data_IF_750024682220
#
_entry.id   IF_750024682220
#
_cell.length_a   1.000
_cell.length_b   1.000
_cell.length_c   1.000
_cell.angle_alpha   90.00
_cell.angle_beta   90.00
_cell.angle_gamma   90.00
#
_symmetry.space_group_name_H-M   'P 1'
#
loop_
_entity.id
_entity.type
_entity.pdbx_description
1 polymer ?
#
# COMPACT_ATOMS: atom_id res chain seq x y z
N UNK A 1 -24.05 22.16 35.17
CA UNK A 1 -23.20 23.48 35.14
C UNK A 1 -21.81 23.54 36.07
N UNK A 2 -22.41 22.84 37.45
CA UNK A 2 -21.17 22.86 38.26
C UNK A 2 -19.90 22.09 37.52
N UNK A 3 -19.77 20.59 36.44
CA UNK A 3 -19.32 19.81 35.95
C UNK A 3 -18.41 20.91 35.03
N UNK A 4 -18.79 21.61 34.19
CA UNK A 4 -18.02 22.70 33.58
C UNK A 4 -17.53 24.26 33.88
N UNK A 5 -17.74 24.12 34.94
CA UNK A 5 -17.41 25.19 35.85
C UNK A 5 -15.87 24.79 36.31
N UNK A 6 -16.14 23.42 36.84
CA UNK A 6 -15.20 23.05 37.20
C UNK A 6 -13.84 22.25 36.54
N UNK A 7 -14.49 21.97 35.33
CA UNK A 7 -13.60 21.52 33.89
C UNK A 7 -12.80 23.10 33.15
N UNK A 8 -13.94 23.81 33.55
CA UNK A 8 -12.84 25.51 32.99
C UNK A 8 -11.92 26.29 33.97
N UNK A 9 -11.98 26.21 35.58
CA UNK A 9 -11.49 25.82 36.40
C UNK A 9 -9.82 24.67 36.57
N UNK A 10 -10.39 23.68 36.16
CA UNK A 10 -8.88 22.48 35.78
C UNK A 10 -8.45 22.91 34.85
N UNK A 11 -9.33 23.79 33.59
CA UNK A 11 -8.31 24.15 32.34
C UNK A 11 -7.23 24.91 32.69
N UNK A 12 -8.12 25.78 33.24
CA UNK A 12 -6.78 27.41 33.59
C UNK A 12 -5.65 27.08 34.47
N UNK A 13 -6.03 25.72 35.29
CA UNK A 13 -4.93 25.44 35.99
C UNK A 13 -3.79 24.45 35.57
N UNK A 14 -4.39 23.67 34.37
CA UNK A 14 -3.25 22.38 34.50
C UNK A 14 -3.09 22.95 32.50
N UNK A 15 -4.33 23.77 31.95
CA UNK A 15 -3.80 24.01 30.82
C UNK A 15 -4.60 22.82 29.74
N UNK A 16 -5.09 23.45 28.60
CA UNK A 16 -5.71 22.13 27.78
C UNK A 16 -4.60 21.56 27.11
N UNK A 17 -5.19 19.94 26.72
CA UNK A 17 -4.43 19.43 26.32
C UNK A 17 -3.58 19.59 25.25
N UNK A 18 -4.29 20.62 24.44
CA UNK A 18 -3.39 21.15 23.10
C UNK A 18 -2.46 22.28 23.45
N UNK A 19 -2.60 23.05 24.95
CA UNK A 19 -1.95 23.86 25.13
C UNK A 19 -0.12 23.19 26.01
N UNK A 20 -0.87 21.89 26.34
CA UNK A 20 0.53 21.01 27.06
C UNK A 20 1.44 20.36 26.12
N UNK A 21 0.62 19.93 24.87
CA UNK A 21 1.51 19.64 23.50
C UNK A 21 2.30 20.52 23.03
N UNK A 22 1.74 22.11 23.05
CA UNK A 22 2.25 23.07 22.27
C UNK A 22 3.12 23.52 23.47
N UNK A 23 3.30 23.28 24.42
CA UNK A 23 4.84 23.48 25.37
C UNK A 23 5.75 22.97 25.22
N UNK A 24 5.39 21.53 24.80
CA UNK A 24 6.84 20.57 24.59
C UNK A 24 7.02 20.83 23.38
N UNK A 25 6.28 20.93 22.31
CA UNK A 25 6.90 21.81 21.36
C UNK A 25 7.66 23.04 20.76
N UNK A 26 7.24 23.77 21.86
CA UNK A 26 8.21 24.82 21.82
C UNK A 26 9.18 24.68 22.50
N UNK A 27 9.36 23.54 23.09
CA UNK A 27 10.86 23.37 23.94
C UNK A 27 11.59 22.87 22.64
N UNK A 28 11.66 22.42 21.78
CA UNK A 28 11.90 21.26 20.11
C UNK A 28 12.17 22.57 19.72
N UNK A 29 11.12 23.60 19.25
CA UNK A 29 11.94 24.99 18.59
C UNK A 29 12.42 25.62 18.77
N UNK A 30 12.38 25.95 20.46
CA UNK A 30 13.88 26.56 20.94
C UNK A 30 15.40 25.64 20.99
N UNK A 31 15.13 24.62 20.95
CA UNK A 31 16.26 23.96 20.88
C UNK A 31 16.82 23.83 19.05
N UNK A 32 15.75 23.72 18.20
CA UNK A 32 16.09 23.82 16.66
C UNK A 32 16.44 25.22 16.39
N UNK A 33 16.12 26.39 17.19
CA UNK A 33 16.52 28.02 16.83
C UNK A 33 18.16 28.10 17.60
N UNK A 34 18.58 27.26 18.73
CA UNK A 34 20.35 27.30 18.72
C UNK A 34 20.87 26.73 17.74
N UNK A 35 20.80 25.72 17.09
CA UNK A 35 21.21 24.98 15.92
C UNK A 35 21.94 25.94 15.09
N UNK A 36 21.14 27.32 14.65
CA UNK A 36 20.57 28.31 13.81
C UNK A 36 22.02 28.72 13.10
N UNK A 37 22.72 29.51 14.38
CA UNK A 37 23.82 30.05 14.58
C UNK A 37 24.64 29.65 14.16
N UNK A 38 24.99 28.27 14.40
CA UNK A 38 26.17 27.24 13.83
C UNK A 38 25.99 27.15 12.69
N UNK A 39 24.97 26.49 12.47
CA UNK A 39 24.53 26.52 10.68
C UNK A 39 25.12 27.23 9.45
N UNK A 40 24.82 28.38 10.19
CA UNK A 40 24.96 29.42 9.21
C UNK A 40 26.47 29.87 8.89
N UNK A 41 27.53 29.53 9.89
CA UNK A 41 28.43 29.72 9.24
C UNK A 41 29.00 28.11 8.35
N UNK A 42 28.44 27.52 8.49
CA UNK A 42 28.91 26.24 7.72
C UNK A 42 29.18 26.72 6.27
N UNK A 43 29.97 26.34 5.77
CA UNK A 43 30.06 26.15 4.34
C UNK A 43 28.89 25.70 3.40
N UNK A 44 28.45 25.18 2.28
CA UNK A 44 27.52 24.30 1.41
C UNK A 44 27.75 23.02 1.45
N UNK A 45 28.90 23.05 1.40
CA UNK A 45 29.56 21.26 1.39
C UNK A 45 29.61 20.88 2.96
N UNK A 46 29.77 21.77 4.09
CA UNK A 46 29.99 21.31 5.61
C UNK A 46 28.10 21.00 6.21
N UNK A 47 27.65 21.98 5.21
CA UNK A 47 25.96 21.74 5.59
C UNK A 47 25.15 20.48 5.04
N UNK A 48 25.89 20.32 3.84
CA UNK A 48 25.03 19.20 2.65
C UNK A 48 26.02 17.67 3.66
N UNK A 49 27.16 17.27 4.20
CA UNK A 49 27.48 16.67 5.01
C UNK A 49 26.68 15.68 6.19
N UNK A 50 25.62 16.54 6.62
CA UNK A 50 24.91 16.40 7.70
C UNK A 50 23.99 15.49 7.82
N UNK A 51 23.73 15.24 6.25
CA UNK A 51 22.41 13.95 5.90
C UNK A 51 23.62 12.89 6.29
N UNK A 52 24.69 13.27 6.12
CA UNK A 52 25.49 11.31 6.43
C UNK A 52 25.85 11.29 7.40
N UNK A 53 26.14 12.64 8.86
CA UNK A 53 26.41 12.10 10.10
C UNK A 53 25.13 11.87 10.77
N UNK A 54 23.76 12.28 10.86
CA UNK A 54 22.61 11.41 10.91
C UNK A 54 22.37 10.29 10.41
N UNK A 55 23.05 10.07 9.09
CA UNK A 55 22.78 8.25 8.51
C UNK A 55 23.68 7.56 10.12
N UNK A 56 24.90 7.87 9.77
CA UNK A 56 25.72 7.23 10.84
C UNK A 56 25.09 7.30 12.32
N UNK A 57 24.70 8.12 12.83
CA UNK A 57 24.15 8.17 14.09
C UNK A 57 22.48 7.05 14.23
N UNK A 58 21.80 7.14 13.16
CA UNK A 58 21.16 6.30 13.17
C UNK A 58 21.17 4.53 12.90
N UNK A 59 22.41 4.52 12.28
CA UNK A 59 23.26 3.05 12.20
C UNK A 59 23.27 3.15 13.22
N UNK A 60 24.41 3.56 14.45
CA UNK A 60 25.00 3.78 15.86
C UNK A 60 23.86 3.41 16.74
N UNK A 61 22.28 3.07 16.47
CA UNK A 61 21.15 3.08 16.97
C UNK A 61 20.91 4.20 17.78
N UNK A 62 21.15 5.55 17.67
CA UNK A 62 20.47 6.92 18.17
C UNK A 62 19.03 6.55 17.53
N UNK A 63 17.92 6.89 18.19
CA UNK A 63 16.66 7.69 18.14
C UNK A 63 16.22 8.62 17.47
N UNK A 64 15.38 8.45 15.93
CA UNK A 64 15.08 9.46 15.32
C UNK A 64 14.78 11.11 15.76
N UNK A 65 14.06 11.05 16.88
CA UNK A 65 13.14 11.51 17.91
C UNK A 65 15.01 12.97 18.21
N UNK A 66 15.96 11.94 18.76
CA UNK A 66 17.55 12.44 19.24
C UNK A 66 17.99 13.71 18.18
N UNK A 67 17.77 13.59 17.00
CA UNK A 67 18.55 14.15 15.82
C UNK A 67 17.62 15.02 15.26
N UNK A 68 15.99 15.11 15.33
CA UNK A 68 15.16 16.04 14.95
C UNK A 68 15.48 17.14 15.34
N UNK A 69 15.89 18.21 16.21
CA UNK A 69 16.28 19.37 16.41
C UNK A 69 17.53 20.07 15.25
N UNK A 70 18.24 18.86 14.99
CA UNK A 70 19.47 19.66 14.68
C UNK A 70 19.15 19.12 12.84
N UNK A 71 18.48 18.45 12.76
CA UNK A 71 18.12 18.00 11.24
C UNK A 71 17.12 18.79 10.72
N UNK A 72 15.84 19.33 11.35
CA UNK A 72 14.98 20.49 11.33
C UNK A 72 15.64 21.68 11.15
N UNK A 73 16.79 22.25 12.00
CA UNK A 73 17.34 23.46 11.72
C UNK A 73 18.44 23.40 10.45
N UNK A 74 19.01 22.22 10.11
CA UNK A 74 19.86 21.92 8.71
C UNK A 74 18.66 22.30 7.49
N UNK A 75 17.49 21.53 7.48
CA UNK A 75 16.30 21.41 6.75
C UNK A 75 16.32 23.14 6.47
N UNK A 76 16.25 23.93 7.61
CA UNK A 76 15.71 25.44 7.82
C UNK A 76 16.81 26.32 6.62
N UNK A 77 17.93 26.04 7.01
CA UNK A 77 19.06 27.01 6.31
C UNK A 77 19.26 26.55 4.92
N UNK A 78 19.18 25.08 4.66
CA UNK A 78 19.17 24.12 3.47
C UNK A 78 17.80 25.02 2.64
N UNK A 79 16.74 25.16 3.31
CA UNK A 79 15.87 26.07 2.12
C UNK A 79 16.09 27.21 2.00
N UNK A 80 16.19 28.07 2.97
CA UNK A 80 16.73 29.50 3.32
C UNK A 80 18.05 29.99 1.73
N UNK A 81 19.08 28.61 1.73
CA UNK A 81 20.24 28.62 0.81
C UNK A 81 19.64 28.53 -0.47
N UNK A 82 19.05 27.82 -0.63
CA UNK A 82 18.58 27.31 -1.91
C UNK A 82 17.04 28.38 -2.79
N UNK A 83 16.37 28.00 -1.44
CA UNK A 83 14.46 29.04 -2.19
C UNK A 83 15.15 30.58 -1.46
N UNK A 84 15.68 30.53 -0.91
CA UNK A 84 15.34 31.98 -0.16
C UNK A 84 14.18 32.27 1.15
N UNK A 85 13.59 30.86 1.26
CA UNK A 85 12.64 30.58 2.30
C UNK A 85 13.27 30.24 3.57
N UNK A 86 12.85 30.80 4.74
CA UNK A 86 13.08 30.46 6.49
C UNK A 86 12.06 29.88 6.65
N UNK A 87 11.44 28.69 7.38
CA UNK A 87 11.19 28.53 8.16
C UNK A 87 10.59 28.99 9.15
N UNK A 88 9.17 29.32 9.51
CA UNK A 88 9.06 30.52 11.09
C UNK A 88 9.25 29.34 11.74
N UNK A 89 8.70 29.71 13.39
CA UNK A 89 8.57 28.47 14.53
C UNK A 89 7.25 27.84 14.05
N UNK A 90 6.46 28.40 14.01
CA UNK A 90 4.73 27.96 13.97
C UNK A 90 4.71 26.83 12.80
N UNK A 91 5.53 26.92 11.83
CA UNK A 91 6.22 26.14 10.40
C UNK A 91 6.94 24.63 11.45
N UNK A 92 7.78 24.95 12.24
CA UNK A 92 8.27 23.86 12.62
C UNK A 92 7.19 23.15 13.48
N UNK A 93 6.52 23.57 14.36
CA UNK A 93 5.77 23.05 15.04
C UNK A 93 4.32 21.97 14.38
N UNK A 94 4.29 22.65 12.93
CA UNK A 94 3.76 21.92 12.19
C UNK A 94 4.57 20.81 11.56
N UNK A 95 5.69 20.78 11.39
CA UNK A 95 6.57 19.40 10.95
C UNK A 95 6.68 18.58 12.10
N UNK A 96 7.27 18.87 13.48
CA UNK A 96 7.01 18.21 14.79
C UNK A 96 5.82 17.29 14.70
N UNK A 97 4.73 18.08 14.50
CA UNK A 97 3.28 17.36 14.55
C UNK A 97 3.27 16.14 13.30
N UNK A 98 3.87 16.49 12.48
CA UNK A 98 3.43 15.27 11.07
C UNK A 98 4.35 14.43 11.32
N UNK A 99 5.61 14.87 11.99
CA UNK A 99 6.53 13.58 12.60
C UNK A 99 6.18 12.74 13.84
N UNK A 100 5.47 13.47 14.52
CA UNK A 100 4.15 12.02 15.36
C UNK A 100 3.29 11.94 15.13
N UNK A 101 3.08 11.78 14.00
CA UNK A 101 1.57 10.77 13.25
C UNK A 101 0.80 11.41 13.13
N UNK A 102 0.50 12.97 14.02
CA UNK A 102 -0.60 13.54 14.21
C UNK A 102 -1.17 14.46 12.59
N UNK A 103 -2.07 15.12 12.53
CA UNK A 103 -2.61 15.95 11.80
C UNK A 103 -2.16 17.38 12.45
N UNK A 104 -1.57 18.25 10.86
CA UNK A 104 -1.53 19.52 11.37
C UNK A 104 -2.23 19.85 10.59
N UNK A 105 -3.60 20.91 11.30
CA UNK A 105 -4.11 22.10 10.64
C UNK A 105 -3.46 23.18 10.03
N UNK A 106 -3.16 23.87 9.02
CA UNK A 106 -3.07 24.71 8.43
C UNK A 106 -3.42 25.28 7.22
N UNK A 107 -3.66 27.04 7.34
CA UNK A 107 -4.80 27.59 6.39
C UNK A 107 -3.79 27.55 5.02
N UNK A 108 -4.60 27.82 3.90
CA UNK A 108 -4.33 27.97 2.71
C UNK A 108 -3.50 29.10 2.57
N UNK A 109 -2.03 28.90 2.32
CA UNK A 109 -1.01 29.79 1.77
C UNK A 109 0.17 30.39 3.40
N UNK A 110 -0.05 28.79 3.88
CA UNK A 110 0.77 29.01 5.56
C UNK A 110 1.78 28.24 5.04
N UNK A 111 2.29 27.65 4.29
CA UNK A 111 3.70 26.77 3.63
C UNK A 111 3.53 25.79 3.68
N UNK A 112 2.27 24.89 3.94
CA UNK A 112 1.75 23.59 4.42
C UNK A 112 3.11 22.47 3.24
N UNK A 113 3.82 23.35 2.07
CA UNK A 113 4.24 22.42 1.02
C UNK A 113 5.73 22.43 1.67
N UNK A 114 5.96 23.50 2.39
CA UNK A 114 7.70 24.06 3.10
C UNK A 114 7.49 23.44 4.22
N UNK A 115 6.68 22.83 4.58
CA UNK A 115 6.66 22.42 6.09
C UNK A 115 6.67 20.77 5.73
N UNK A 116 6.17 20.65 4.94
CA UNK A 116 6.45 18.52 4.42
C UNK A 116 7.77 18.42 4.52
N UNK A 117 8.92 19.16 4.28
CA UNK A 117 10.41 19.06 4.19
C UNK A 117 10.87 18.35 5.24
N UNK A 118 9.97 19.27 5.92
CA UNK A 118 11.11 18.97 7.95
C UNK A 118 10.67 17.85 7.86
N UNK A 119 9.39 16.87 8.66
CA UNK A 119 9.21 15.11 8.53
C UNK A 119 9.69 14.22 6.96
N UNK A 120 9.30 14.76 6.28
CA UNK A 120 9.88 14.22 5.01
C UNK A 120 11.81 13.87 4.93
N UNK A 121 12.55 14.52 5.41
CA UNK A 121 14.04 15.06 5.33
C UNK A 121 14.35 14.37 6.34
N UNK A 122 14.00 13.92 7.80
CA UNK A 122 14.25 13.41 9.01
C UNK A 122 14.14 11.37 8.46
N UNK A 123 12.84 11.61 8.50
CA UNK A 123 12.60 10.31 7.85
C UNK A 123 13.50 9.40 6.74
N UNK A 124 13.46 10.45 5.38
CA UNK A 124 14.13 10.03 4.58
C UNK A 124 15.28 9.34 4.90
N UNK A 125 16.62 10.09 6.08
CA UNK A 125 17.99 10.03 6.15
C UNK A 125 18.03 7.72 6.62
N UNK A 126 16.86 7.65 6.98
CA UNK A 126 16.82 6.34 7.08
C UNK A 126 17.15 5.21 6.14
N UNK A 127 17.22 5.61 5.28
CA UNK A 127 17.32 4.71 3.53
C UNK A 127 16.09 4.49 2.99
N UNK A 128 15.18 4.50 4.09
CA UNK A 128 13.93 3.53 3.97
C UNK A 128 12.63 3.99 2.71
N UNK A 129 12.70 5.22 2.49
CA UNK A 129 12.18 5.79 1.67
C UNK A 129 10.59 7.01 2.40
N UNK A 130 10.22 7.26 1.61
CA UNK A 130 9.29 8.29 2.10
C UNK A 130 8.18 8.93 0.82
N UNK A 131 6.79 8.72 1.53
CA UNK A 131 6.07 8.93 0.50
C UNK A 131 5.46 10.23 1.05
N UNK A 132 4.92 11.58 -0.38
CA UNK A 132 4.14 12.73 -0.28
C UNK A 132 3.13 12.43 -0.91
N UNK A 133 1.75 12.23 -0.22
CA UNK A 133 1.09 12.19 -1.25
C UNK A 133 0.15 13.24 -1.18
N UNK A 134 -0.25 13.45 -2.33
CA UNK A 134 -1.41 14.89 -3.01
C UNK A 134 -2.70 13.83 -3.74
N UNK A 135 -3.65 15.23 -3.74
CA UNK A 135 -4.89 14.85 -4.63
C UNK A 135 -5.08 14.84 -6.11
N UNK A 136 -3.84 15.20 -6.67
CA UNK A 136 -3.65 15.32 -8.02
C UNK A 136 -2.31 15.33 -8.61
N UNK A 137 -2.15 14.64 -9.70
CA UNK A 137 -0.56 14.65 -10.14
C UNK A 137 -0.07 16.46 -10.62
N UNK A 138 -0.51 17.58 -10.73
CA UNK A 138 -0.28 18.50 -11.11
C UNK A 138 0.16 19.17 -10.07
N UNK A 139 -0.18 18.59 -8.42
CA UNK A 139 0.26 19.36 -7.10
C UNK A 139 1.53 17.95 -7.22
N UNK A 140 1.55 16.61 -7.09
CA UNK A 140 2.50 15.55 -7.04
C UNK A 140 4.07 16.42 -8.01
N UNK A 141 3.49 16.60 -9.01
CA UNK A 141 4.51 16.88 -10.01
C UNK A 141 5.24 18.63 -9.63
N UNK A 142 4.43 19.61 -9.34
CA UNK A 142 5.16 21.00 -8.96
C UNK A 142 5.54 20.65 -7.51
N UNK A 143 4.83 20.46 -6.40
CA UNK A 143 5.58 20.03 -5.50
C UNK A 143 6.35 19.78 -4.98
N UNK A 144 6.97 18.59 -5.46
CA UNK A 144 8.10 17.94 -5.99
C UNK A 144 9.30 18.61 -6.36
N UNK A 145 9.12 19.39 -7.57
CA UNK A 145 10.10 20.35 -8.48
C UNK A 145 10.30 21.52 -7.42
N UNK A 146 9.31 22.09 -6.81
CA UNK A 146 9.72 22.87 -5.99
C UNK A 146 10.49 23.27 -5.10
N UNK A 147 10.36 21.86 -4.56
CA UNK A 147 10.94 21.39 -2.85
C UNK A 147 12.45 20.81 -3.47
N UNK A 148 12.54 20.10 -4.42
CA UNK A 148 13.67 19.49 -4.93
C UNK A 148 15.12 20.06 -4.50
N UNK A 149 14.78 21.24 -4.76
CA UNK A 149 16.23 21.34 -4.37
C UNK A 149 16.90 21.86 -3.30
N UNK A 150 15.75 21.85 -1.64
CA UNK A 150 16.10 21.24 -0.79
C UNK A 150 16.83 20.81 -0.10
N UNK A 151 15.98 19.12 -1.20
CA UNK A 151 16.30 17.64 -1.05
C UNK A 151 17.99 17.49 -1.50
N UNK A 152 17.87 18.03 -2.73
CA UNK A 152 19.35 17.84 -3.26
C UNK A 152 20.45 18.25 -2.40
N UNK A 153 20.34 19.27 -2.07
CA UNK A 153 21.53 20.20 -1.60
C UNK A 153 22.01 19.30 -0.22
N UNK A 154 20.96 18.62 -0.14
CA UNK A 154 21.22 17.96 1.20
C UNK A 154 21.69 16.25 0.78
N UNK A 155 21.77 15.75 -0.40
CA UNK A 155 22.09 14.38 -0.71
C UNK A 155 21.22 13.72 -0.90
N UNK A 156 19.63 13.83 -1.13
CA UNK A 156 18.53 13.21 -1.21
C UNK A 156 18.01 13.18 -2.43
N UNK A 157 17.63 12.33 -2.67
CA UNK A 157 16.60 12.08 -4.43
C UNK A 157 15.53 12.02 -4.18
N UNK A 158 14.87 12.92 -5.24
CA UNK A 158 13.05 12.78 -5.36
C UNK A 158 12.93 12.33 -6.85
N UNK A 159 11.95 11.31 -6.05
CA UNK A 159 11.21 10.81 -7.75
C UNK A 159 9.45 11.15 -7.62
N UNK A 160 8.91 11.38 -8.67
CA UNK A 160 7.71 11.54 -8.64
C UNK A 160 6.42 10.06 -9.45
N UNK A 161 5.81 9.63 -9.04
CA UNK A 161 4.83 8.57 -9.22
C UNK A 161 3.49 9.70 -10.37
N UNK A 162 3.52 8.89 -11.85
CA UNK A 162 2.39 9.63 -12.55
C UNK A 162 1.41 8.56 -13.50
N UNK A 163 0.44 8.95 -13.34
CA UNK A 163 0.13 8.00 -14.61
C UNK A 163 0.54 7.70 -16.13
N UNK A 164 0.42 6.60 -16.92
CA UNK A 164 1.26 6.59 -18.08
C UNK A 164 2.46 6.10 -18.04
N UNK A 165 3.62 6.16 -16.52
CA UNK A 165 4.72 5.92 -16.69
C UNK A 165 4.85 4.16 -16.58
N UNK A 166 5.78 3.86 -17.56
CA UNK A 166 6.22 1.84 -17.26
C UNK A 166 6.69 1.49 -16.02
N UNK A 167 6.73 0.45 -15.70
CA UNK A 167 6.49 -0.31 -14.69
C UNK A 167 8.25 -0.08 -13.64
N UNK A 168 9.08 0.47 -14.94
CA UNK A 168 10.37 0.97 -14.48
C UNK A 168 10.75 2.11 -14.27
N UNK A 169 10.45 2.85 -14.72
CA UNK A 169 10.46 4.13 -14.73
C UNK A 169 9.45 4.74 -13.07
N UNK A 170 8.46 3.61 -12.58
CA UNK A 170 7.84 3.70 -11.36
C UNK A 170 8.61 3.18 -10.57
N UNK A 171 9.67 1.86 -10.91
CA UNK A 171 10.15 1.52 -9.95
C UNK A 171 11.57 2.53 -9.64
N UNK A 172 12.05 3.26 -10.17
CA UNK A 172 13.04 4.43 -10.50
C UNK A 172 12.44 5.51 -9.46
N UNK A 173 11.30 5.91 -9.73
CA UNK A 173 10.67 6.90 -8.76
C UNK A 173 10.51 6.23 -7.23
N UNK A 174 10.27 5.15 -7.00
CA UNK A 174 10.18 4.81 -5.89
C UNK A 174 11.92 4.46 -4.93
N UNK A 175 12.76 4.35 -6.17
CA UNK A 175 13.83 4.16 -5.47
C UNK A 175 14.69 5.31 -4.89
N UNK A 176 13.84 6.56 -5.32
CA UNK A 176 14.24 8.20 -4.71
C UNK A 176 13.92 7.84 -3.38
N UNK A 177 14.61 8.52 -2.40
CA UNK A 177 14.46 8.93 -0.91
C UNK A 177 13.34 9.78 -0.34
N UNK A 178 12.71 10.41 -1.30
CA UNK A 178 11.34 10.81 -1.48
C UNK A 178 10.51 10.55 -2.58
N UNK A 179 9.30 9.95 -2.26
CA UNK A 179 8.60 9.88 -3.76
C UNK A 179 7.08 10.75 -3.52
N UNK A 180 7.03 11.70 -4.69
CA UNK A 180 5.38 12.25 -4.85
C UNK A 180 4.87 11.55 -5.45
N UNK A 181 3.69 11.24 -4.96
CA UNK A 181 2.65 11.08 -6.16
C UNK A 181 1.18 10.89 -5.35
N UNK A 182 -0.09 10.98 -6.09
CA UNK A 182 -1.63 11.00 -6.08
C UNK A 182 -1.61 9.65 -4.85
N UNK A 183 -2.79 9.50 -4.12
CA UNK A 183 -3.53 8.64 -3.61
C UNK A 183 -3.51 7.37 -4.15
N UNK A 184 -4.13 7.73 -5.66
CA UNK A 184 -4.77 6.29 -6.41
C UNK A 184 -3.81 5.83 -6.81
N UNK A 185 -2.80 6.81 -7.46
CA UNK A 185 -0.98 6.26 -7.78
C UNK A 185 -0.28 4.87 -7.18
N UNK A 186 0.05 5.63 -5.99
CA UNK A 186 0.20 4.90 -4.91
C UNK A 186 -0.66 3.43 -4.30
N UNK A 187 -2.13 3.79 -4.60
CA UNK A 187 -3.02 3.04 -4.14
C UNK A 187 -2.92 1.46 -5.26
N UNK A 188 -3.04 1.47 -6.71
CA UNK A 188 -3.14 1.13 -7.67
C UNK A 188 -1.36 0.18 -7.62
N UNK A 189 -0.52 1.10 -7.52
CA UNK A 189 0.87 0.53 -7.51
C UNK A 189 1.08 -0.60 -6.27
N UNK A 190 0.54 -0.33 -5.10
CA UNK A 190 0.42 -1.16 -4.01
C UNK A 190 -0.47 -2.70 -4.48
N UNK A 191 -1.47 -2.14 -5.02
CA UNK A 191 -2.15 -3.52 -5.82
C UNK A 191 -1.78 -4.47 -6.55
N UNK A 192 -0.67 -3.92 -7.48
CA UNK A 192 -0.01 -4.24 -8.54
C UNK A 192 1.30 -5.21 -7.91
N UNK A 193 2.05 -4.47 -7.25
CA UNK A 193 2.56 -5.41 -6.57
C UNK A 193 2.31 -6.49 -5.41
N UNK A 194 0.95 -6.77 -4.95
CA UNK A 194 0.42 -7.85 -4.27
C UNK A 194 0.04 -8.74 -4.94
N UNK A 195 -0.20 -8.42 -6.62
CA UNK A 195 -0.57 -9.37 -7.51
C UNK A 195 0.60 -9.56 -8.43
N UNK A 196 2.15 -9.06 -8.29
CA UNK A 196 3.34 -9.60 -8.35
C UNK A 196 3.55 -11.20 -8.23
N UNK A 197 4.05 -11.69 -8.94
CA UNK A 197 4.67 -13.39 -8.54
C UNK A 197 5.95 -13.54 -7.92
N UNK A 198 6.70 -12.13 -8.25
CA UNK A 198 8.36 -12.59 -8.14
C UNK A 198 8.18 -10.85 -7.25
N UNK A 199 9.34 -11.20 -6.11
CA UNK A 199 9.74 -10.07 -5.66
C UNK A 199 10.07 -8.92 -6.65
N UNK A 200 11.40 -9.07 -7.46
CA UNK A 200 11.86 -8.23 -8.37
C UNK A 200 10.90 -7.48 -9.11
N UNK A 201 9.54 -7.87 -9.53
CA UNK A 201 8.45 -7.63 -10.12
C UNK A 201 8.04 -6.33 -9.64
N UNK A 202 7.82 -6.32 -7.90
CA UNK A 202 7.62 -5.33 -7.42
C UNK A 202 8.09 -3.30 -7.39
N UNK A 203 7.46 -2.24 -7.65
CA UNK A 203 7.61 -1.73 -8.18
C UNK A 203 8.17 -0.33 -6.45
N UNK A 204 7.09 -0.63 -5.81
CA UNK A 204 7.34 -0.06 -4.19
C UNK A 204 8.38 -0.86 -3.37
N UNK A 205 8.86 0.17 -2.76
CA UNK A 205 9.85 -0.34 -1.58
C UNK A 205 8.95 -0.52 -0.27
N UNK A 206 9.92 -0.68 0.83
CA UNK A 206 8.75 -0.80 2.13
C UNK A 206 8.24 -0.06 2.16
N UNK A 207 7.14 0.30 2.82
CA UNK A 207 6.03 1.25 3.45
C UNK A 207 6.57 1.44 4.70
N UNK A 208 7.53 2.90 4.68
CA UNK A 208 8.00 3.24 5.86
C UNK A 208 7.35 4.78 6.65
N UNK A 209 7.12 5.25 5.97
CA UNK A 209 6.40 7.03 6.27
C UNK A 209 5.94 7.35 5.51
N UNK A 210 4.67 8.20 5.32
CA UNK A 210 4.42 9.32 4.53
C UNK A 210 3.31 10.20 5.18
N UNK A 211 3.50 10.99 4.43
CA UNK A 211 2.61 12.77 4.60
C UNK A 211 1.56 12.71 3.60
N UNK A 212 0.32 12.73 3.66
CA UNK A 212 -0.88 12.98 3.55
C UNK A 212 -1.35 14.56 3.42
N UNK A 213 -1.32 14.81 2.30
CA UNK A 213 -1.36 16.70 2.40
C UNK A 213 -3.42 16.25 1.77
N UNK A 214 -4.21 17.60 1.87
CA UNK A 214 -5.39 17.43 1.79
C UNK A 214 -6.10 16.41 2.46
N UNK A 215 -5.80 15.86 3.31
CA UNK A 215 -6.09 14.63 4.41
C UNK A 215 -7.34 14.77 4.49
N UNK A 216 -8.21 15.51 4.23
CA UNK A 216 -9.98 15.68 4.32
C UNK A 216 -10.47 14.91 2.84
N UNK A 217 -9.64 15.93 2.37
CA UNK A 217 -10.23 15.03 0.33
C UNK A 217 -9.70 13.52 0.63
N UNK A 218 -8.32 13.49 0.83
CA UNK A 218 -8.24 12.07 0.18
C UNK A 218 -8.55 11.14 1.54
N UNK A 219 -9.22 11.38 2.72
CA UNK A 219 -8.99 10.10 3.52
C UNK A 219 -10.87 10.23 3.76
N UNK A 220 -11.18 11.11 3.80
CA UNK A 220 -13.19 11.44 4.06
C UNK A 220 -13.84 11.13 2.76
N UNK A 221 -13.67 12.85 2.13
CA UNK A 221 -14.56 12.33 0.96
C UNK A 221 -14.34 11.31 -0.32
N UNK A 222 -13.21 10.83 -0.90
CA UNK A 222 -12.71 10.12 -1.61
C UNK A 222 -12.55 8.81 -0.70
N UNK A 223 -13.03 8.66 0.95
CA UNK A 223 -12.82 6.99 1.26
C UNK A 223 -13.74 6.02 0.89
N UNK A 224 -14.77 6.02 0.07
CA UNK A 224 -15.33 5.01 -0.31
C UNK A 224 -15.35 4.72 -1.25
N UNK A 225 -14.42 5.71 -2.38
CA UNK A 225 -14.08 5.15 -3.67
C UNK A 225 -12.89 4.40 -3.84
N UNK A 226 -13.37 2.72 -4.28
CA UNK A 226 -12.92 1.67 -4.42
C UNK A 226 -12.06 1.36 -5.72
N UNK A 227 -10.36 1.16 -5.42
CA UNK A 227 -9.42 0.92 -6.11
C UNK A 227 -9.82 -0.33 -6.62
N UNK A 228 -9.94 -0.25 -8.18
CA UNK A 228 -10.46 -1.61 -8.86
C UNK A 228 -9.78 -1.82 -10.01
N UNK A 229 -8.80 -3.05 -9.64
CA UNK A 229 -7.66 -3.36 -11.18
C UNK A 229 -8.63 -4.30 -11.55
N UNK A 230 -9.33 -4.37 -12.80
CA UNK A 230 -9.77 -5.25 -13.92
C UNK A 230 -8.95 -5.50 -15.11
N UNK A 231 -8.92 -6.55 -15.33
CA UNK A 231 -8.45 -7.24 -16.46
C UNK A 231 -9.02 -7.49 -17.87
N UNK A 232 -8.93 -7.21 -19.05
CA UNK A 232 -9.94 -7.93 -20.29
C UNK A 232 -10.08 -9.42 -20.14
N UNK A 233 -11.58 -9.74 -19.39
CA UNK A 233 -12.20 -11.21 -19.62
C UNK A 233 -11.77 -11.60 -20.76
N UNK A 234 -11.04 -12.27 -21.01
CA UNK A 234 -10.86 -13.29 -22.02
C UNK A 234 -12.39 -13.62 -22.36
N UNK A 235 -12.44 -13.67 -23.88
CA UNK A 235 -14.26 -13.89 -24.13
C UNK A 235 -14.69 -15.12 -24.00
N UNK A 236 -14.57 -15.95 -22.55
CA UNK A 236 -14.80 -17.06 -22.19
C UNK A 236 -16.37 -17.49 -22.89
N UNK A 237 -17.14 -16.16 -23.03
CA UNK A 237 -18.70 -17.36 -23.26
C UNK A 237 -18.38 -18.15 -24.50
N UNK A 238 -17.91 -18.37 -25.19
CA UNK A 238 -18.27 -19.53 -26.37
C UNK A 238 -17.48 -20.93 -25.57
N UNK A 239 -16.53 -21.02 -24.65
CA UNK A 239 -16.19 -21.75 -23.76
C UNK A 239 -16.81 -22.37 -22.79
N UNK A 240 -17.78 -20.94 -21.89
CA UNK A 240 -18.42 -21.73 -20.80
C UNK A 240 -20.14 -22.40 -21.58
N UNK A 241 -20.41 -21.95 -23.05
CA UNK A 241 -21.63 -22.45 -23.69
C UNK A 241 -21.25 -24.07 -24.15
N UNK A 242 -19.42 -24.00 -24.38
CA UNK A 242 -18.87 -25.50 -24.62
C UNK A 242 -19.02 -26.52 -23.82
N UNK A 243 -18.83 -25.80 -22.52
CA UNK A 243 -18.54 -26.57 -21.60
C UNK A 243 -19.45 -27.07 -20.80
N UNK A 244 -20.92 -25.85 -20.62
CA UNK A 244 -22.27 -26.07 -20.09
C UNK A 244 -22.59 -27.56 -21.16
N UNK A 245 -22.37 -27.52 -22.25
CA UNK A 245 -23.00 -28.97 -23.06
C UNK A 245 -22.43 -30.19 -22.53
N UNK A 246 -21.17 -30.21 -22.10
CA UNK A 246 -20.48 -31.34 -21.64
C UNK A 246 -21.17 -31.75 -20.60
N UNK A 247 -22.08 -31.08 -19.26
CA UNK A 247 -22.44 -31.38 -18.12
C UNK A 247 -23.42 -32.30 -17.99
N UNK A 248 -24.61 -32.23 -18.85
CA UNK A 248 -25.48 -33.59 -18.55
C UNK A 248 -25.24 -34.52 -19.21
N UNK A 249 -23.81 -35.00 -19.69
CA UNK A 249 -23.23 -36.31 -19.71
C UNK A 249 -22.32 -37.00 -18.92
N UNK A 250 -22.37 -36.57 -17.81
CA UNK A 250 -21.75 -36.56 -16.03
C UNK A 250 -22.75 -37.46 -15.35
N UNK A 251 -22.18 -38.33 -14.67
CA UNK A 251 -23.70 -39.40 -13.80
C UNK A 251 -23.01 -38.95 -12.90
N UNK A 252 -24.34 -38.29 -11.38
CA UNK A 252 -24.39 -38.19 -10.30
C UNK A 252 -23.58 -39.48 -9.78
N UNK A 253 -22.69 -39.69 -8.91
CA UNK A 253 -22.06 -41.23 -8.15
C UNK A 253 -23.17 -39.94 -6.46
N UNK A 254 -22.92 -41.23 -5.49
CA UNK A 254 -22.95 -41.45 -3.98
C UNK A 254 -22.21 -41.42 -3.44
N UNK A 255 -22.13 -40.60 -2.57
CA UNK A 255 -20.80 -40.79 -1.61
C UNK A 255 -20.76 -41.13 -0.61
N UNK A 256 -20.05 -42.48 -0.79
CA UNK A 256 -20.52 -43.78 0.69
C UNK A 256 -20.23 -42.64 2.05
N UNK A 257 -21.04 -43.16 2.86
CA UNK A 257 -21.30 -42.35 4.22
C UNK A 257 -19.61 -43.45 4.99
N UNK A 258 -19.04 -42.95 5.63
CA UNK A 258 -17.62 -43.47 5.68
C UNK A 258 -17.69 -43.68 7.00
N UNK A 259 -17.89 -44.84 7.83
CA UNK A 259 -18.04 -44.59 9.84
C UNK A 259 -16.45 -44.64 9.85
N UNK A 260 -17.12 -44.14 11.61
CA UNK A 260 -16.03 -43.36 11.91
C UNK A 260 -14.52 -45.22 12.27
N UNK A 261 -14.83 -45.90 12.20
CA UNK A 261 -14.22 -47.07 12.23
C UNK A 261 -13.41 -47.16 10.34
N UNK A 262 -13.93 -47.02 9.64
CA UNK A 262 -13.19 -46.39 8.30
C UNK A 262 -12.40 -46.10 8.17
N UNK A 263 -12.34 -44.82 8.72
CA UNK A 263 -11.56 -43.55 8.58
C UNK A 263 -10.77 -43.86 9.12
N UNK A 264 -10.60 -44.86 10.28
CA UNK A 264 -8.79 -44.84 10.99
C UNK A 264 -8.09 -46.26 10.36
N UNK A 265 -8.75 -46.56 9.12
CA UNK A 265 -7.98 -47.85 8.42
C UNK A 265 -6.91 -47.04 7.59
N UNK A 266 -5.70 -46.64 7.39
CA UNK A 266 -5.03 -46.46 6.69
C UNK A 266 -5.00 -46.51 5.08
N UNK A 267 -5.15 -47.81 4.90
CA UNK A 267 -5.32 -48.52 3.30
C UNK A 267 -7.31 -48.34 2.47
N UNK A 268 -7.87 -47.71 3.47
CA UNK A 268 -9.05 -47.44 3.00
C UNK A 268 -9.53 -46.71 2.19
N UNK A 269 -9.76 -47.36 0.66
CA UNK A 269 -10.21 -45.89 0.09
C UNK A 269 -11.71 -46.33 -0.67
N UNK A 270 -12.02 -45.19 -0.43
CA UNK A 270 -13.70 -45.58 -0.37
C UNK A 270 -14.19 -45.33 -2.43
N UNK A 271 -14.82 -46.55 -2.25
CA UNK A 271 -15.68 -46.62 -3.76
C UNK A 271 -16.35 -45.48 -4.05
N UNK A 272 -16.06 -44.78 -4.83
CA UNK A 272 -16.56 -43.58 -5.36
C UNK A 272 -16.93 -43.87 -6.60
N UNK A 273 -18.41 -43.59 -6.32
CA UNK A 273 -19.30 -44.05 -7.95
C UNK A 273 -19.91 -43.11 -8.67
N UNK A 274 -19.71 -43.05 -10.04
CA UNK A 274 -20.42 -41.96 -10.88
C UNK A 274 -19.23 -40.47 -11.39
N UNK A 275 -19.55 -40.11 -12.33
CA UNK A 275 -18.33 -39.03 -12.32
C UNK A 275 -18.29 -38.10 -11.54
N UNK A 276 -19.16 -37.62 -10.44
CA UNK A 276 -19.20 -36.40 -9.82
C UNK A 276 -20.11 -36.43 -8.59
N UNK A 277 -19.81 -36.06 -7.23
CA UNK A 277 -20.78 -35.99 -6.34
C UNK A 277 -21.07 -34.70 -5.62
N UNK A 278 -22.40 -34.57 -5.18
CA UNK A 278 -22.45 -33.06 -4.59
C UNK A 278 -23.08 -33.54 -3.16
N UNK A 279 -22.04 -32.39 -2.04
CA UNK A 279 -22.65 -31.99 -1.15
C UNK A 279 -23.18 -30.78 -0.69
N UNK A 280 -24.72 -31.30 -0.66
CA UNK A 280 -25.50 -30.01 -0.23
C UNK A 280 -25.66 -29.22 0.81
N UNK A 281 -24.72 -29.93 1.86
CA UNK A 281 -24.82 -29.14 3.36
C UNK A 281 -23.65 -28.00 2.91
N UNK A 282 -22.66 -28.99 2.37
CA UNK A 282 -21.26 -27.57 2.19
C UNK A 282 -21.27 -26.82 0.64
N UNK A 283 -22.31 -26.98 -0.05
CA UNK A 283 -22.32 -26.39 -0.95
C UNK A 283 -21.19 -26.81 -2.60
N UNK A 284 -20.77 -28.13 -2.12
CA UNK A 284 -19.33 -27.97 -3.39
C UNK A 284 -20.25 -29.75 -4.20
N UNK A 285 -19.37 -29.30 -5.12
CA UNK A 285 -19.33 -30.12 -6.15
C UNK A 285 -18.20 -30.61 -6.60
N UNK A 286 -17.56 -32.24 -6.32
CA UNK A 286 -16.38 -32.83 -6.56
C UNK A 286 -16.57 -33.26 -7.82
N UNK A 287 -15.35 -33.91 -8.63
CA UNK A 287 -15.22 -34.57 -9.52
C UNK A 287 -14.40 -36.45 -9.14
N UNK A 288 -15.15 -37.09 -9.16
CA UNK A 288 -14.44 -37.95 -8.95
C UNK A 288 -13.27 -38.72 -10.03
N UNK A 289 -12.21 -39.43 -9.24
CA UNK A 289 -11.28 -40.27 -10.38
C UNK A 289 -11.64 -40.18 -11.79
N UNK A 290 -12.75 -40.80 -11.88
CA UNK A 290 -13.65 -41.42 -12.64
C UNK A 290 -13.84 -40.59 -13.82
N UNK A 291 -14.53 -39.65 -13.25
CA UNK A 291 -15.05 -38.14 -13.71
C UNK A 291 -13.98 -37.44 -14.35
N UNK A 292 -12.71 -36.91 -13.59
CA UNK A 292 -11.57 -36.36 -14.11
C UNK A 292 -11.19 -36.87 -15.87
N UNK A 293 -11.05 -38.23 -15.59
CA UNK A 293 -10.69 -38.92 -17.10
C UNK A 293 -12.08 -38.59 -17.73
N UNK A 294 -13.17 -39.06 -17.44
CA UNK A 294 -14.40 -38.56 -18.74
C UNK A 294 -14.74 -37.37 -19.20
N UNK A 295 -14.01 -36.44 -18.44
CA UNK A 295 -14.37 -34.96 -18.39
C UNK A 295 -13.26 -34.51 -19.26
N UNK A 296 -11.73 -34.99 -19.67
CA UNK A 296 -10.52 -34.49 -20.51
C UNK A 296 -10.66 -35.16 -21.35
N UNK A 297 -11.28 -36.45 -21.59
CA UNK A 297 -12.01 -37.42 -23.06
C UNK A 297 -13.09 -36.43 -23.85
N UNK A 298 -13.68 -35.82 -23.01
CA UNK A 298 -15.07 -35.34 -23.40
C UNK A 298 -14.49 -33.62 -24.23
N UNK A 299 -13.50 -32.94 -23.48
CA UNK A 299 -12.82 -31.49 -23.59
C UNK A 299 -11.69 -32.00 -24.94
N UNK A 300 -11.31 -32.96 -25.09
CA UNK A 300 -10.34 -33.46 -25.88
C UNK A 300 -11.22 -33.89 -27.69
N UNK A 301 -12.40 -34.84 -26.98
CA UNK A 301 -13.10 -34.91 -28.07
C UNK A 301 -13.83 -33.46 -29.00
N UNK A 302 -14.19 -32.50 -27.96
CA UNK A 302 -14.63 -31.17 -28.58
C UNK A 302 -13.01 -30.25 -28.71
N UNK A 303 -12.07 -30.49 -28.87
CA UNK A 303 -10.79 -30.15 -29.26
C UNK A 303 -10.94 -28.56 -28.25
N UNK A 304 -11.14 -28.58 -27.16
CA UNK A 304 -10.59 -27.76 -26.29
C UNK A 304 -9.78 -28.44 -25.31
N UNK A 305 -9.36 -29.30 -25.22
CA UNK A 305 -7.68 -29.73 -24.67
C UNK A 305 -7.07 -30.77 -25.22
N UNK A 306 -5.91 -30.78 -25.65
CA UNK A 306 -5.02 -31.14 -26.75
C UNK A 306 -5.11 -32.24 -25.88
N UNK A 307 -4.70 -33.31 -26.93
CA UNK A 307 -4.23 -34.91 -26.43
C UNK A 307 -3.31 -34.75 -26.13
N UNK A 308 -3.49 -35.54 -24.62
CA UNK A 308 -1.99 -36.32 -23.68
C UNK A 308 -1.93 -34.78 -22.99
N UNK A 309 -3.00 -33.60 -22.65
CA UNK A 309 -2.48 -32.93 -22.02
C UNK A 309 -3.72 -33.04 -20.62
N UNK A 310 -3.42 -32.59 -19.52
CA UNK A 310 -4.05 -32.82 -18.20
C UNK A 310 -4.62 -31.47 -17.95
N UNK A 311 -5.80 -31.64 -17.79
CA UNK A 311 -6.69 -30.60 -17.15
C UNK A 311 -6.37 -29.60 -16.24
N UNK A 312 -5.23 -30.19 -14.92
CA UNK A 312 -4.68 -29.54 -14.06
C UNK A 312 -3.12 -29.14 -14.57
N UNK A 313 -2.70 -28.67 -15.48
CA UNK A 313 -2.04 -28.43 -15.84
C UNK A 313 -2.31 -26.72 -15.73
N UNK A 314 -1.12 -25.44 -15.45
CA UNK A 314 -1.21 -24.36 -15.69
C UNK A 314 -1.68 -24.03 -16.47
N UNK A 315 -1.41 -24.30 -17.50
CA UNK A 315 -2.05 -23.38 -18.88
C UNK A 315 -3.68 -23.81 -18.83
N UNK A 316 -4.55 -25.26 -18.13
CA UNK A 316 -6.05 -25.58 -18.59
C UNK A 316 -6.65 -24.89 -17.20
N UNK A 317 -5.72 -24.74 -16.48
CA UNK A 317 -6.80 -23.83 -14.80
C UNK A 317 -8.15 -22.84 -14.81
N UNK A 318 -7.77 -22.39 -16.42
CA UNK A 318 -8.86 -21.62 -16.66
C UNK A 318 -9.91 -22.62 -17.08
N UNK A 319 -9.97 -23.91 -17.90
CA UNK A 319 -11.02 -24.69 -18.60
C UNK A 319 -11.43 -25.57 -17.51
N UNK A 320 -10.56 -25.95 -16.37
CA UNK A 320 -11.07 -26.85 -15.08
C UNK A 320 -11.74 -25.85 -14.50
N UNK A 321 -11.76 -24.19 -14.33
CA UNK A 321 -12.27 -23.45 -13.43
C UNK A 321 -14.12 -23.31 -14.09
N UNK A 322 -14.22 -23.76 -15.43
CA UNK A 322 -15.42 -23.45 -16.20
C UNK A 322 -16.31 -24.98 -15.93
N UNK A 323 -15.20 -25.76 -16.07
CA UNK A 323 -15.58 -27.35 -15.61
C UNK A 323 -16.39 -27.18 -14.32
N UNK A 324 -16.23 -26.88 -13.44
CA UNK A 324 -16.31 -26.42 -11.70
C UNK A 324 -17.04 -25.78 -11.34
N UNK A 325 -17.83 -24.52 -11.99
CA UNK A 325 -18.05 -23.34 -12.53
C UNK A 325 -19.85 -23.84 -12.78
N UNK A 326 -19.74 -24.87 -14.31
CA UNK A 326 -20.62 -25.54 -15.01
C UNK A 326 -21.43 -26.99 -14.33
N UNK A 327 -20.63 -27.50 -13.62
CA UNK A 327 -21.27 -28.36 -12.27
C UNK A 327 -22.26 -27.62 -11.11
N UNK A 328 -21.36 -27.07 -11.03
CA UNK A 328 -22.12 -26.16 -9.81
C UNK A 328 -23.51 -25.32 -10.00
N UNK A 329 -23.75 -24.88 -11.46
CA UNK A 329 -24.43 -24.12 -12.08
C UNK A 329 -25.58 -25.08 -12.13
N UNK A 330 -25.36 -26.51 -12.77
CA UNK A 330 -26.33 -27.63 -12.73
C UNK A 330 -26.66 -27.96 -11.57
N UNK A 331 -26.23 -28.28 -10.86
CA UNK A 331 -26.50 -29.04 -9.42
C UNK A 331 -27.08 -28.24 -8.42
N UNK A 332 -26.39 -27.20 -8.06
CA UNK A 332 -26.88 -26.55 -7.00
C UNK A 332 -27.71 -25.17 -6.79
N UNK A 333 -27.19 -24.93 -8.44
CA UNK A 333 -27.83 -23.95 -8.30
C UNK A 333 -29.39 -23.94 -9.48
N UNK A 334 -29.32 -24.84 -9.83
CA UNK A 334 -30.94 -25.26 -11.37
C UNK A 334 -32.31 -24.77 -10.43
N UNK A 335 -32.32 -23.86 -11.08
CA UNK A 335 -34.09 -23.37 -10.89
C UNK A 335 -35.12 -24.82 -11.31
N UNK A 336 -36.01 -24.85 -9.85
CA UNK A 336 -37.14 -26.05 -10.54
C UNK A 336 -38.53 -25.30 -11.33
#
# INVERSE_FOLDING_TARGET
ILVLQLMNILNKIFGSSNSRKLKKMNKIVTAINVFERELEQLSNEQLSTKTGEFAQKLEAGSAIDSILPEAFAVVREASKRTLGLRHFDVQMIGGIVLNEGDIAEMRTGEGKTLVATLPAYLNAISGKGVHIVTVNEYLAERDANWMRPIYEFLGLTVGVVQSGQTPEEKRQAYRASITYGTNNEFGFDYLRDNMAFRPEDKMQKQLNFAIVDEVDSILIDEARTPLIISGVAEDSSQLYVAVNKLIPKLEKGEKQEVSKMEMMDKNFVPEESGHFTVDEKSRQVELTEAGHEFVEDLLIKQKLLADGESLYAATNLSLLHHVHAALKAHHLFNRD
#
